data_IF_082658286421
#
_entry.id   IF_082658286421
#
_cell.length_a   1.000
_cell.length_b   1.000
_cell.length_c   1.000
_cell.angle_alpha   90.00
_cell.angle_beta   90.00
_cell.angle_gamma   90.00
#
_symmetry.space_group_name_H-M   'P 1'
#
loop_
_entity.id
_entity.type
_entity.pdbx_description
1 polymer ?
#
# COMPACT_ATOMS: atom_id res chain seq x y z
N UNK A 1 -44.40 -15.71 1.61
CA UNK A 1 -43.59 -15.40 1.07
C UNK A 1 -43.08 -13.90 0.59
N UNK A 2 -41.67 -14.47 0.87
CA UNK A 2 -40.43 -13.36 1.26
C UNK A 2 -40.51 -12.19 -0.03
N UNK A 3 -40.39 -10.96 0.74
CA UNK A 3 -39.12 -10.16 0.21
C UNK A 3 -38.42 -9.45 0.96
N UNK A 4 -37.24 -9.73 1.44
CA UNK A 4 -36.61 -8.76 1.97
C UNK A 4 -36.11 -7.40 1.59
N UNK A 5 -36.22 -6.13 1.93
CA UNK A 5 -35.79 -5.41 1.80
C UNK A 5 -35.06 -4.81 2.92
N UNK A 6 -33.74 -4.56 2.07
CA UNK A 6 -32.45 -4.02 2.72
C UNK A 6 -32.46 -2.44 3.46
N UNK A 7 -31.88 -2.84 5.07
CA UNK A 7 -32.10 -1.01 4.88
C UNK A 7 -30.74 -0.50 4.54
N UNK A 8 -30.73 0.54 3.77
CA UNK A 8 -29.56 1.70 3.59
C UNK A 8 -28.91 1.79 4.63
N UNK A 9 -27.62 1.44 3.56
CA UNK A 9 -26.43 1.75 3.94
C UNK A 9 -25.96 3.00 4.17
N UNK A 10 -26.23 3.56 5.31
CA UNK A 10 -25.80 4.82 5.90
C UNK A 10 -23.97 5.15 5.89
N UNK A 11 -23.78 5.30 4.82
CA UNK A 11 -22.34 5.36 4.88
C UNK A 11 -21.88 6.98 5.91
N UNK A 12 -20.90 6.36 6.95
CA UNK A 12 -20.61 7.62 7.74
C UNK A 12 -18.92 7.89 7.12
N UNK A 13 -19.00 9.60 7.04
CA UNK A 13 -17.67 9.49 6.37
C UNK A 13 -16.76 10.04 7.67
N UNK A 14 -15.72 8.81 6.99
CA UNK A 14 -14.26 9.08 7.84
C UNK A 14 -14.18 7.49 8.38
N UNK A 15 -13.98 6.51 8.11
CA UNK A 15 -13.96 5.42 8.70
C UNK A 15 -12.99 4.11 7.41
N UNK A 16 -11.86 4.02 7.91
CA UNK A 16 -11.25 3.26 7.52
C UNK A 16 -11.41 1.48 7.66
N UNK A 17 -11.82 0.88 6.90
CA UNK A 17 -12.06 -0.20 7.50
C UNK A 17 -10.78 -1.05 7.16
N UNK A 18 -9.94 -2.11 8.09
CA UNK A 18 -9.46 -2.86 8.21
C UNK A 18 -10.37 -4.45 7.52
N UNK A 19 -10.37 -4.41 6.33
CA UNK A 19 -10.45 -5.48 5.81
C UNK A 19 -9.17 -6.77 6.49
N UNK A 20 -9.40 -7.24 7.42
CA UNK A 20 -8.65 -8.40 7.92
C UNK A 20 -8.49 -9.46 6.91
N UNK A 21 -7.69 -10.26 6.60
CA UNK A 21 -7.22 -11.50 5.83
C UNK A 21 -5.85 -11.73 4.98
N UNK A 22 -5.53 -12.56 6.01
CA UNK A 22 -4.48 -13.65 5.81
C UNK A 22 -3.85 -14.53 6.58
N UNK A 23 -3.13 -15.75 6.41
CA UNK A 23 -2.16 -16.22 7.22
C UNK A 23 -0.78 -16.00 6.98
N UNK A 24 -0.99 -14.94 7.68
CA UNK A 24 0.81 -14.81 7.62
C UNK A 24 1.97 -15.58 8.02
N UNK A 25 2.70 -16.70 7.73
CA UNK A 25 3.50 -17.24 8.41
C UNK A 25 4.32 -16.64 9.23
N UNK A 26 4.31 -17.00 10.70
CA UNK A 26 4.99 -16.52 11.85
C UNK A 26 6.10 -15.97 12.08
N UNK A 27 5.88 -15.21 11.83
CA UNK A 27 7.20 -14.03 11.58
C UNK A 27 7.25 -12.92 12.64
N UNK A 28 6.01 -12.69 13.45
CA UNK A 28 5.99 -12.02 14.39
C UNK A 28 6.01 -12.99 15.76
N UNK A 29 6.14 -12.48 17.26
CA UNK A 29 5.41 -13.00 18.16
C UNK A 29 4.23 -13.34 18.80
N UNK A 30 3.90 -14.45 19.05
CA UNK A 30 2.36 -13.94 19.18
C UNK A 30 2.09 -13.46 20.95
N UNK A 31 0.86 -12.77 21.30
CA UNK A 31 0.72 -11.51 21.90
C UNK A 31 0.46 -12.86 23.17
N UNK A 32 0.85 -12.41 24.58
CA UNK A 32 0.29 -12.72 25.97
C UNK A 32 -0.91 -12.47 25.90
N UNK A 33 -1.79 -13.29 25.84
CA UNK A 33 -3.50 -12.86 26.19
C UNK A 33 -3.48 -12.54 28.45
N UNK A 34 -3.88 -11.02 28.14
CA UNK A 34 -4.50 -10.45 29.10
C UNK A 34 -5.39 -9.81 28.91
N UNK A 35 -6.61 -9.99 29.47
CA UNK A 35 -7.67 -9.77 29.57
C UNK A 35 -7.59 -8.33 30.08
N UNK A 36 -7.73 -7.08 29.03
CA UNK A 36 -7.93 -5.96 28.96
C UNK A 36 -9.13 -5.36 28.87
N UNK A 37 -9.96 -4.96 29.92
CA UNK A 37 -11.47 -4.20 30.00
C UNK A 37 -11.72 -3.43 29.15
N UNK A 38 -12.37 -3.29 28.28
CA UNK A 38 -13.39 -2.44 27.29
C UNK A 38 -13.41 -0.71 28.25
N UNK A 39 -12.63 0.11 27.52
CA UNK A 39 -13.17 1.54 28.27
C UNK A 39 -13.11 2.19 26.72
N UNK A 40 -14.03 2.84 26.87
CA UNK A 40 -14.35 3.97 26.06
C UNK A 40 -14.83 4.33 24.82
N UNK A 41 -15.67 4.59 24.04
CA UNK A 41 -16.20 4.48 22.71
C UNK A 41 -15.46 5.93 22.37
N UNK A 42 -14.53 6.49 22.36
CA UNK A 42 -14.16 7.90 21.55
C UNK A 42 -13.72 7.62 20.15
N UNK A 43 -13.74 8.14 19.40
CA UNK A 43 -13.85 7.93 17.63
C UNK A 43 -12.83 7.55 17.78
N UNK A 44 -12.69 6.34 16.91
CA UNK A 44 -11.33 5.51 16.74
C UNK A 44 -10.51 6.53 15.46
N UNK A 45 -9.87 7.06 15.98
CA UNK A 45 -8.63 7.45 15.42
C UNK A 45 -7.50 6.26 14.55
N UNK A 46 -7.37 6.47 13.46
CA UNK A 46 -6.71 6.09 12.51
C UNK A 46 -5.67 4.72 13.11
N UNK A 47 -5.87 3.61 12.61
CA UNK A 47 -5.05 2.26 12.92
C UNK A 47 -4.69 2.63 14.35
N UNK A 48 -5.63 2.12 15.51
CA UNK A 48 -4.87 2.46 16.63
C UNK A 48 -4.19 1.57 17.10
N UNK A 49 -3.18 1.35 18.31
CA UNK A 49 -1.77 0.70 18.56
C UNK A 49 -2.55 -0.27 19.09
N UNK A 50 -4.05 -0.73 19.59
CA UNK A 50 -4.49 -1.67 20.04
C UNK A 50 -5.19 -2.39 18.89
N UNK A 51 -5.50 -1.81 17.62
CA UNK A 51 -5.72 -2.85 15.99
C UNK A 51 -4.49 -3.59 15.82
N UNK A 52 -3.38 -2.57 15.98
CA UNK A 52 -2.49 -2.82 15.23
C UNK A 52 -1.83 -4.41 15.94
N UNK A 53 -1.84 -4.43 17.55
CA UNK A 53 -1.93 -5.33 18.21
C UNK A 53 -2.57 -6.66 17.79
N UNK A 54 -3.87 -6.63 17.59
CA UNK A 54 -4.60 -6.98 17.15
C UNK A 54 -4.37 -8.20 16.02
N UNK A 55 -3.78 -7.25 15.03
CA UNK A 55 -3.61 -7.32 13.84
C UNK A 55 -2.44 -8.18 13.33
N UNK A 56 -1.60 -8.04 14.49
CA UNK A 56 -0.17 -8.25 14.11
C UNK A 56 -0.21 -9.66 15.29
N UNK A 57 -1.36 -10.06 15.89
CA UNK A 57 -1.15 -11.20 17.25
C UNK A 57 0.11 -11.01 18.22
N UNK A 58 0.50 -9.40 18.59
CA UNK A 58 1.48 -9.30 19.28
C UNK A 58 1.51 -8.09 19.84
N UNK A 59 1.72 -8.06 21.63
CA UNK A 59 1.92 -6.93 22.64
C UNK A 59 2.43 -6.18 22.42
N UNK A 60 3.86 -6.49 21.52
CA UNK A 60 5.42 -5.24 21.50
C UNK A 60 5.19 -5.43 20.27
N UNK A 61 4.61 -3.74 19.56
CA UNK A 61 4.38 -3.50 18.26
C UNK A 61 5.81 -2.91 17.93
N UNK A 62 7.17 -2.87 18.56
CA UNK A 62 8.39 -2.81 18.22
C UNK A 62 9.03 -4.06 17.18
N UNK A 63 8.81 -4.97 17.73
CA UNK A 63 9.12 -6.11 17.58
C UNK A 63 8.56 -6.60 15.60
N UNK A 64 7.55 -6.38 15.30
CA UNK A 64 6.85 -6.72 14.13
C UNK A 64 7.61 -6.35 13.21
N UNK A 65 7.84 -6.49 12.58
CA UNK A 65 8.71 -6.93 10.89
C UNK A 65 8.21 -7.10 9.85
N UNK A 66 6.45 -7.58 9.63
CA UNK A 66 5.81 -7.65 8.80
C UNK A 66 4.06 -7.13 8.75
N UNK A 67 3.82 -7.08 8.36
CA UNK A 67 2.41 -6.44 8.37
C UNK A 67 1.15 -7.02 7.40
N UNK A 68 0.69 -7.89 7.22
CA UNK A 68 -0.24 -7.66 5.89
C UNK A 68 -1.79 -7.34 6.56
N UNK A 69 -2.28 -6.78 5.77
CA UNK A 69 -3.77 -6.00 6.02
C UNK A 69 -4.28 -5.38 4.76
N UNK A 70 -5.62 -5.52 4.89
CA UNK A 70 -6.19 -4.81 3.43
C UNK A 70 -7.08 -3.46 4.06
N UNK A 71 -7.01 -2.54 3.58
CA UNK A 71 -7.34 -1.21 3.89
C UNK A 71 -8.61 -0.66 2.91
N UNK A 72 -9.24 0.37 3.06
CA UNK A 72 -9.84 1.04 2.84
C UNK A 72 -9.49 2.68 2.94
N UNK A 73 -8.90 3.78 1.80
CA UNK A 73 -8.77 4.85 2.25
C UNK A 73 -9.44 5.97 1.19
N UNK A 74 -10.89 5.47 0.52
CA UNK A 74 -11.52 6.18 0.33
C UNK A 74 -12.46 7.86 1.10
N UNK A 75 -12.27 7.20 2.41
CA UNK A 75 -13.29 8.27 3.23
C UNK A 75 -12.18 8.86 3.89
N UNK A 76 -10.54 8.38 4.42
CA UNK A 76 -9.64 8.61 5.16
C UNK A 76 -8.41 8.29 5.23
N UNK A 77 -7.40 8.77 5.54
CA UNK A 77 -5.94 7.94 5.42
C UNK A 77 -5.50 7.41 6.75
N UNK A 78 -4.81 6.29 6.45
CA UNK A 78 -4.39 5.30 7.41
C UNK A 78 -3.28 6.32 8.71
N UNK A 79 -2.91 7.45 8.51
CA UNK A 79 -2.61 8.28 9.28
C UNK A 79 -0.83 7.99 9.16
N UNK A 80 -0.60 8.41 10.21
CA UNK A 80 1.55 8.10 10.41
C UNK A 80 1.50 6.73 11.31
N UNK A 81 0.75 5.90 11.00
CA UNK A 81 0.28 4.42 11.55
C UNK A 81 1.74 3.94 11.88
N UNK A 82 3.10 4.05 11.06
CA UNK A 82 4.49 3.62 11.17
C UNK A 82 5.23 4.43 12.38
N UNK A 83 4.61 5.27 13.01
CA UNK A 83 5.16 5.92 14.22
C UNK A 83 5.13 4.29 15.48
N UNK A 84 4.12 3.54 15.48
CA UNK A 84 3.35 2.27 16.22
C UNK A 84 4.75 1.33 15.84
N UNK A 85 4.87 1.21 14.57
CA UNK A 85 5.85 -0.08 14.22
C UNK A 85 6.96 0.41 13.20
N UNK A 86 7.77 0.95 14.68
CA UNK A 86 9.65 1.67 14.02
C UNK A 86 9.97 0.63 13.19
N UNK A 87 10.01 -0.94 13.22
CA UNK A 87 10.80 -1.81 12.80
C UNK A 87 10.48 -2.60 11.96
N UNK A 88 8.78 -1.72 10.90
CA UNK A 88 8.42 -2.71 9.99
C UNK A 88 9.33 -2.77 8.60
N UNK A 89 9.46 -3.78 8.27
CA UNK A 89 10.49 -4.28 7.31
C UNK A 89 9.52 -4.44 5.62
N UNK A 90 8.69 -5.17 5.97
CA UNK A 90 7.64 -5.80 4.96
C UNK A 90 6.33 -5.07 5.31
N UNK A 91 5.38 -4.49 3.75
CA UNK A 91 4.03 -4.10 4.33
C UNK A 91 3.26 -4.66 3.22
N UNK A 92 2.51 -5.25 3.30
CA UNK A 92 1.31 -6.09 2.80
C UNK A 92 -0.01 -5.40 2.73
N UNK A 93 -0.34 -5.01 1.50
CA UNK A 93 -1.80 -3.96 1.46
C UNK A 93 -2.44 -4.57 0.54
N UNK A 94 -2.14 -5.88 0.04
CA UNK A 94 -2.89 -6.07 -1.84
C UNK A 94 -4.75 -6.38 -1.47
N UNK A 95 -4.94 -6.25 -2.73
CA UNK A 95 -6.66 -6.07 -3.37
C UNK A 95 -6.95 -5.07 -1.82
N UNK A 96 -6.47 -4.31 -1.32
CA UNK A 96 -6.99 -2.31 -0.81
C UNK A 96 -7.70 -1.53 -2.02
N UNK A 97 -8.28 -0.99 -1.02
CA UNK A 97 -8.93 0.44 -1.89
C UNK A 97 -7.81 1.68 -1.30
N UNK A 98 -6.69 1.96 -2.26
CA UNK A 98 -6.05 2.91 -1.62
C UNK A 98 -5.91 4.05 -3.11
N UNK A 99 -5.91 5.30 -2.79
CA UNK A 99 -6.88 6.20 -3.09
C UNK A 99 -4.86 7.02 -3.69
N UNK A 100 -4.56 6.88 -2.78
CA UNK A 100 -3.18 7.75 -2.90
C UNK A 100 -1.83 7.09 -2.17
N UNK A 101 -0.67 6.95 -2.48
CA UNK A 101 0.57 6.59 -1.53
C UNK A 101 0.50 7.06 -0.27
N UNK A 102 0.48 8.26 -0.39
CA UNK A 102 0.09 9.54 0.70
C UNK A 102 -0.58 9.07 2.23
N UNK A 103 -1.53 8.21 1.36
CA UNK A 103 -2.57 7.99 2.74
C UNK A 103 -1.60 6.94 3.51
N UNK A 104 -0.32 6.49 3.25
CA UNK A 104 0.04 4.91 4.17
C UNK A 104 0.65 5.91 5.33
N UNK A 105 1.01 7.13 4.60
CA UNK A 105 1.64 8.16 6.22
C UNK A 105 3.00 8.32 5.94
N UNK A 106 4.08 8.84 6.41
CA UNK A 106 5.32 8.74 5.89
C UNK A 106 6.28 8.49 6.74
N UNK A 107 5.84 8.05 7.87
CA UNK A 107 6.33 7.36 9.08
C UNK A 107 7.51 5.79 8.93
N UNK A 108 7.09 5.49 7.82
CA UNK A 108 7.67 4.16 7.47
C UNK A 108 9.15 4.23 6.85
N UNK A 109 10.07 4.44 7.72
CA UNK A 109 11.15 4.78 7.22
C UNK A 109 12.22 3.75 6.94
N UNK A 110 11.85 2.49 7.67
CA UNK A 110 12.38 0.87 7.43
C UNK A 110 12.03 0.35 6.88
N UNK A 111 11.31 0.64 5.87
CA UNK A 111 10.28 -0.47 5.19
C UNK A 111 11.23 -0.75 3.88
N UNK A 112 11.25 -1.84 3.40
CA UNK A 112 12.16 -2.37 2.46
C UNK A 112 11.34 -2.88 1.22
N UNK A 113 10.05 -3.62 1.73
CA UNK A 113 9.40 -4.00 0.91
C UNK A 113 8.09 -3.88 0.42
N UNK A 114 7.58 -3.33 -0.12
CA UNK A 114 5.60 -3.37 -0.11
C UNK A 114 5.07 -3.80 -1.22
N UNK A 115 3.88 -4.32 -0.96
CA UNK A 115 2.97 -4.99 -1.56
C UNK A 115 1.90 -4.43 -1.86
N UNK A 116 0.90 -3.99 -2.95
CA UNK A 116 0.17 -2.70 -3.65
C UNK A 116 -0.31 -3.67 -4.55
N UNK A 117 -0.66 -4.87 -4.72
CA UNK A 117 -1.43 -5.23 -6.07
C UNK A 117 -2.32 -5.40 -5.63
N UNK A 118 -3.10 -5.15 -7.24
CA UNK A 118 -5.30 -4.89 -7.16
C UNK A 118 -5.41 -3.84 -5.92
N UNK A 119 -4.80 -2.50 -6.02
CA UNK A 119 -5.22 -1.26 -4.91
C UNK A 119 -6.00 0.16 -5.50
N UNK A 120 -6.05 -0.42 -7.15
CA UNK A 120 -6.37 0.58 -7.62
C UNK A 120 -5.34 2.79 -7.78
N UNK A 121 -4.84 1.99 -7.48
CA UNK A 121 -4.14 3.06 -7.39
C UNK A 121 -3.64 3.72 -8.98
N UNK A 122 -4.23 5.28 -8.87
CA UNK A 122 -3.86 6.08 -10.48
C UNK A 122 -2.09 6.65 -10.72
N UNK A 123 -2.01 6.61 -9.61
CA UNK A 123 0.05 7.07 -9.33
C UNK A 123 0.73 6.98 -8.70
N UNK A 124 1.84 7.07 -8.46
CA UNK A 124 2.87 6.93 -7.11
C UNK A 124 3.17 8.36 -6.40
N UNK A 125 2.26 8.88 -6.67
CA UNK A 125 2.39 10.07 -5.52
C UNK A 125 2.64 9.78 -4.15
N UNK A 126 3.77 10.22 -3.13
CA UNK A 126 3.95 9.83 -1.86
C UNK A 126 4.61 8.72 -2.01
N UNK A 127 5.23 7.80 -2.56
CA UNK A 127 6.31 6.62 -3.27
C UNK A 127 7.63 7.41 -2.44
N UNK A 128 8.08 8.60 -2.89
CA UNK A 128 9.36 9.00 -2.00
C UNK A 128 9.76 8.57 -0.77
N UNK A 129 8.90 8.76 0.27
CA UNK A 129 8.81 8.95 1.68
C UNK A 129 9.15 7.55 1.88
N UNK A 130 9.50 6.54 1.48
CA UNK A 130 10.07 5.45 1.49
C UNK A 130 11.49 5.18 0.94
N UNK A 131 11.87 5.99 1.92
CA UNK A 131 13.62 5.95 1.73
C UNK A 131 14.52 5.01 1.46
N UNK A 132 13.98 3.89 2.69
CA UNK A 132 14.83 2.85 2.28
C UNK A 132 14.14 1.53 1.62
N UNK A 133 13.27 1.75 0.86
CA UNK A 133 12.66 1.30 -0.33
C UNK A 133 13.41 -0.04 -1.33
N UNK A 134 13.31 -1.24 -1.39
CA UNK A 134 13.95 -1.82 -2.58
C UNK A 134 13.45 -2.93 -3.15
N UNK A 135 12.16 -3.03 -2.53
CA UNK A 135 11.29 -4.41 -3.41
C UNK A 135 9.61 -3.53 -3.15
N UNK A 136 9.16 -2.94 -4.65
CA UNK A 136 8.07 -2.39 -4.69
C UNK A 136 7.21 -3.65 -5.49
N UNK A 137 5.72 -4.06 -5.43
CA UNK A 137 5.04 -4.71 -5.90
C UNK A 137 3.51 -4.09 -6.47
N UNK A 138 3.43 -3.92 -7.31
CA UNK A 138 2.33 -2.75 -8.16
C UNK A 138 1.21 -3.45 -8.85
N UNK A 139 1.24 -4.60 -8.93
CA UNK A 139 0.80 -5.32 -10.29
C UNK A 139 -1.01 -5.16 -10.16
N UNK A 140 -1.22 -4.91 -11.12
CA UNK A 140 -2.92 -4.93 -11.85
C UNK A 140 -3.59 -3.78 -10.99
N UNK A 141 -2.87 -2.38 -11.02
CA UNK A 141 -3.27 -1.09 -10.52
C UNK A 141 -3.04 -0.34 -11.77
N UNK A 142 -3.81 0.87 -11.53
CA UNK A 142 -4.49 1.94 -12.65
C UNK A 142 -2.94 3.06 -13.31
N UNK A 143 -1.69 2.84 -12.73
CA UNK A 143 -0.45 3.72 -12.59
C UNK A 143 -0.22 3.68 -14.60
N UNK A 144 -0.11 4.75 -14.62
CA UNK A 144 0.33 5.84 -15.93
C UNK A 144 1.40 6.23 -15.65
N UNK A 145 1.90 7.04 -14.91
CA UNK A 145 3.07 8.01 -14.16
C UNK A 145 3.59 7.61 -13.38
N UNK A 146 5.07 7.04 -13.49
CA UNK A 146 6.03 6.14 -12.99
C UNK A 146 7.29 7.41 -12.23
N UNK A 147 7.25 8.59 -12.68
CA UNK A 147 8.63 9.38 -12.48
C UNK A 147 8.78 9.67 -11.27
N UNK A 148 7.73 9.44 -10.46
CA UNK A 148 8.69 9.36 -8.90
C UNK A 148 9.68 8.14 -7.99
N UNK A 149 9.35 6.55 -8.92
CA UNK A 149 9.71 5.71 -8.99
C UNK A 149 11.90 6.26 -8.93
N UNK A 150 11.70 7.37 -10.17
CA UNK A 150 13.00 8.05 -9.99
C UNK A 150 13.74 8.20 -8.51
N UNK A 151 13.02 8.60 -7.61
CA UNK A 151 13.62 9.08 -6.56
C UNK A 151 13.49 8.30 -5.18
N UNK A 152 13.56 6.72 -6.04
CA UNK A 152 13.53 5.34 -4.91
C UNK A 152 15.61 5.10 -5.31
N UNK A 153 16.26 5.71 -4.68
CA UNK A 153 17.70 5.45 -4.80
C UNK A 153 17.82 3.67 -4.27
N UNK A 154 17.47 3.26 -3.62
CA UNK A 154 18.02 1.91 -3.08
C UNK A 154 17.12 0.83 -3.95
N UNK A 155 15.69 1.16 -4.79
CA UNK A 155 15.02 0.28 -5.59
C UNK A 155 15.73 -0.92 -6.42
N UNK A 156 15.45 -2.00 -6.21
CA UNK A 156 16.15 -3.25 -6.75
C UNK A 156 15.02 -4.06 -7.93
N UNK A 157 14.04 -4.10 -7.27
CA UNK A 157 12.86 -4.77 -7.95
C UNK A 157 11.58 -3.53 -8.02
N UNK A 158 11.56 -3.64 -8.99
CA UNK A 158 9.76 -3.04 -9.28
C UNK A 158 8.89 -3.81 -10.36
N UNK A 159 7.62 -4.26 -9.73
CA UNK A 159 6.92 -4.62 -10.58
C UNK A 159 5.54 -4.29 -10.55
N UNK A 160 4.98 -4.04 -11.73
CA UNK A 160 4.26 -3.15 -12.90
C UNK A 160 3.12 -3.64 -13.94
N UNK A 161 3.39 -4.91 -13.49
CA UNK A 161 2.57 -6.10 -14.54
C UNK A 161 1.04 -5.52 -14.27
N UNK A 162 0.67 -5.33 -15.51
CA UNK A 162 -1.01 -5.09 -15.75
C UNK A 162 -1.30 -3.70 -15.06
N UNK A 163 -0.61 -2.69 -15.27
CA UNK A 163 -0.85 -1.38 -15.89
C UNK A 163 -1.52 -0.70 -16.63
N UNK A 164 -1.44 0.86 -16.76
CA UNK A 164 -1.65 1.62 -17.85
C UNK A 164 -0.57 2.65 -18.42
N UNK A 165 0.84 1.89 -18.34
CA UNK A 165 1.62 2.67 -19.13
C UNK A 165 1.92 2.31 -20.53
N UNK A 166 1.96 3.46 -21.06
CA UNK A 166 1.77 3.30 -22.23
C UNK A 166 3.17 4.49 -22.93
N UNK A 167 3.38 5.34 -22.48
CA UNK A 167 4.52 6.08 -22.48
C UNK A 167 6.21 5.66 -22.51
N UNK A 168 6.57 5.34 -23.92
CA UNK A 168 7.89 5.42 -23.64
C UNK A 168 9.10 5.98 -22.77
N UNK A 169 8.66 7.14 -22.55
CA UNK A 169 9.54 8.36 -21.67
C UNK A 169 9.00 8.36 -20.48
N UNK A 170 7.97 7.09 -19.80
CA UNK A 170 8.09 6.75 -18.60
C UNK A 170 9.02 6.05 -18.05
N UNK A 171 9.75 4.98 -19.47
CA UNK A 171 10.52 3.69 -18.82
C UNK A 171 12.08 4.88 -19.02
N UNK A 172 12.50 6.05 -19.49
CA UNK A 172 13.41 6.84 -19.24
C UNK A 172 13.82 6.97 -17.58
N UNK A 173 12.48 7.08 -16.67
CA UNK A 173 13.01 7.52 -15.21
C UNK A 173 13.77 6.46 -14.46
N UNK A 174 13.06 4.80 -15.38
CA UNK A 174 14.13 3.84 -14.39
C UNK A 174 14.97 3.78 -14.67
N UNK A 175 15.67 4.20 -15.73
CA UNK A 175 17.54 4.68 -15.96
C UNK A 175 18.31 5.26 -14.55
N UNK A 176 17.23 6.02 -14.18
CA UNK A 176 17.70 6.91 -12.82
C UNK A 176 17.96 6.15 -11.51
N UNK A 177 17.29 4.66 -11.63
CA UNK A 177 17.04 3.97 -10.51
C UNK A 177 18.69 2.81 -10.70
N UNK A 178 19.56 3.58 -9.85
CA UNK A 178 20.88 2.95 -10.49
C UNK A 178 21.09 1.46 -9.27
N UNK A 179 20.09 1.01 -8.78
CA UNK A 179 20.18 0.05 -7.92
C UNK A 179 19.14 -1.50 -8.86
N UNK A 180 18.44 -0.87 -10.01
CA UNK A 180 17.41 -1.75 -10.68
C UNK A 180 17.31 -2.64 -10.82
N UNK A 181 17.10 -4.07 -10.94
CA UNK A 181 18.08 -4.89 -11.56
C UNK A 181 17.10 -6.00 -11.91
N UNK A 182 15.59 -5.74 -11.70
CA UNK A 182 14.29 -6.26 -11.79
C UNK A 182 13.53 -5.61 -12.17
N UNK A 183 12.68 -5.99 -13.06
CA UNK A 183 11.30 -5.04 -13.73
C UNK A 183 10.56 -5.58 -14.85
N UNK A 184 9.48 -5.69 -14.17
CA UNK A 184 8.10 -6.86 -14.48
C UNK A 184 7.07 -5.26 -15.10
N UNK A 185 6.94 -5.07 -16.42
CA UNK A 185 5.90 -4.55 -17.34
C UNK A 185 5.04 -4.88 -18.46
N UNK A 186 4.80 -6.35 -17.90
CA UNK A 186 4.13 -7.28 -18.76
C UNK A 186 2.74 -6.57 -18.44
N UNK A 187 2.18 -6.82 -19.44
CA UNK A 187 0.43 -6.51 -19.62
C UNK A 187 0.19 -5.08 -19.56
N UNK A 188 1.20 -4.01 -19.67
CA UNK A 188 0.86 -2.79 -19.79
C UNK A 188 1.00 -2.59 -21.49
N UNK A 189 0.55 -1.43 -21.88
CA UNK A 189 0.07 -0.61 -23.53
C UNK A 189 1.34 -0.49 -24.05
N UNK A 190 2.58 -0.27 -23.53
CA UNK A 190 3.56 0.07 -23.91
C UNK A 190 4.39 -0.86 -24.24
N UNK A 191 3.96 -2.07 -23.86
CA UNK A 191 4.28 -3.79 -24.65
C UNK A 191 4.20 -4.11 -25.98
N UNK A 192 2.93 -3.60 -26.00
CA UNK A 192 2.12 -3.85 -27.47
C UNK A 192 2.30 -3.12 -28.44
N UNK A 193 2.71 -1.54 -27.86
CA UNK A 193 2.35 -0.15 -29.25
C UNK A 193 3.61 0.76 -28.13
N UNK A 194 4.96 0.41 -27.92
CA UNK A 194 5.81 1.31 -28.06
C UNK A 194 5.65 2.68 -28.52
N UNK A 195 5.10 3.79 -28.33
CA UNK A 195 4.96 4.65 -29.40
C UNK A 195 5.11 6.01 -28.39
N UNK A 196 6.29 6.79 -29.50
CA UNK A 196 6.58 7.56 -29.03
C UNK A 196 6.06 9.56 -29.48
N UNK A 197 4.45 8.55 -29.65
CA UNK A 197 3.89 10.06 -30.57
C UNK A 197 4.10 11.04 -29.32
N UNK A 198 4.35 12.05 -29.33
CA UNK A 198 4.34 13.16 -28.93
C UNK A 198 3.37 13.85 -28.93
N UNK A 199 2.43 14.36 -28.03
CA UNK A 199 1.42 15.18 -28.31
C UNK A 199 1.40 15.58 -29.28
N UNK A 200 0.05 15.57 -30.35
CA UNK A 200 0.19 16.20 -32.11
C UNK A 200 -0.78 17.64 -31.49
N UNK A 201 0.30 18.87 -31.39
CA UNK A 201 -0.24 19.97 -31.36
C UNK A 201 -1.73 20.23 -32.19
N UNK A 202 -2.99 20.19 -31.79
CA UNK A 202 -4.14 20.85 -32.38
C UNK A 202 -4.84 22.06 -32.17
#
# INVERSE_FOLDING_TARGET
MELHQDPAYIMRPGTVRVLDFGESALLNPSPVVKEEKEKDMLVEEYLSPSRLQALTETDDLQEVKVLEMRVDTQDSSLGNFGIYLPNLIELKLNNSFIVSVRDIGTSLTKLQVLWMAQCGLPDLDGIPSFSSLKELYLAYNNITDISHVSMLDHLEVLDLEGNNIDDIMQIHYLALCSQLNTITLEGNPICLKPSAEAPEDS
#
